data_IF_076043051209
#
_entry.id   IF_076043051209
#
_cell.length_a   1.000
_cell.length_b   1.000
_cell.length_c   1.000
_cell.angle_alpha   90.00
_cell.angle_beta   90.00
_cell.angle_gamma   90.00
#
_symmetry.space_group_name_H-M   'P 1'
#
loop_
_entity.id
_entity.type
_entity.pdbx_description
1 polymer ?
#
# COMPACT_ATOMS: atom_id res chain seq x y z
N UNK A 1 -99.07 -6.70 1.73
CA UNK A 1 -97.47 -6.27 2.09
C UNK A 1 -97.05 -5.82 0.91
N UNK A 2 -96.74 -4.44 0.66
CA UNK A 2 -96.55 -4.09 -0.97
C UNK A 2 -95.58 -2.73 -0.19
N UNK A 3 -94.57 -2.81 -0.70
CA UNK A 3 -93.84 -1.98 -0.47
C UNK A 3 -92.47 -2.43 -1.69
N UNK A 4 -92.66 -1.49 -2.92
CA UNK A 4 -91.64 -1.47 -4.28
C UNK A 4 -90.37 -0.77 -4.15
N UNK A 5 -89.20 -0.56 -4.81
CA UNK A 5 -88.70 -0.15 -5.51
C UNK A 5 -87.57 0.72 -4.56
N UNK A 6 -86.59 0.35 -3.80
CA UNK A 6 -85.55 1.50 -3.55
C UNK A 6 -84.57 1.46 -4.95
N UNK A 7 -84.38 2.62 -5.54
CA UNK A 7 -83.28 3.00 -6.88
C UNK A 7 -82.05 3.15 -6.73
N UNK A 8 -80.89 2.39 -6.81
CA UNK A 8 -79.79 2.71 -6.49
C UNK A 8 -79.30 3.95 -7.54
N UNK A 9 -78.76 5.16 -7.06
CA UNK A 9 -77.44 5.65 -7.35
C UNK A 9 -76.36 5.22 -7.92
N UNK A 10 -76.45 5.56 -9.35
CA UNK A 10 -75.06 4.77 -9.95
C UNK A 10 -73.97 5.84 -9.69
N UNK A 11 -72.66 5.19 -8.89
CA UNK A 11 -71.63 5.80 -8.61
C UNK A 11 -70.87 5.59 -10.12
N UNK A 12 -70.38 7.28 -10.60
CA UNK A 12 -69.83 6.93 -11.70
C UNK A 12 -68.29 7.07 -10.96
N UNK A 13 -67.57 6.01 -11.27
CA UNK A 13 -65.97 5.99 -11.13
C UNK A 13 -65.43 6.31 -12.72
N UNK A 14 -65.27 7.59 -12.63
CA UNK A 14 -64.29 8.86 -13.04
C UNK A 14 -62.84 7.49 -12.89
N UNK A 15 -62.12 6.47 -13.20
CA UNK A 15 -60.95 6.28 -12.69
C UNK A 15 -59.97 7.28 -13.60
N UNK A 16 -59.32 8.15 -12.79
CA UNK A 16 -58.18 8.90 -13.78
C UNK A 16 -57.28 7.69 -13.95
N UNK A 17 -56.58 7.89 -15.09
CA UNK A 17 -55.36 7.26 -15.52
C UNK A 17 -54.47 7.93 -15.32
N UNK A 18 -53.88 7.96 -14.42
CA UNK A 18 -52.82 8.28 -13.97
C UNK A 18 -51.65 7.80 -14.42
N UNK A 19 -50.82 8.19 -15.24
CA UNK A 19 -49.42 8.79 -15.76
C UNK A 19 -48.83 7.11 -15.64
N UNK A 20 -48.88 5.88 -16.34
CA UNK A 20 -47.87 4.95 -16.58
C UNK A 20 -46.62 5.32 -17.19
N UNK A 21 -46.61 6.60 -17.95
CA UNK A 21 -45.62 7.18 -18.71
C UNK A 21 -44.87 8.02 -17.94
N UNK A 22 -45.14 8.48 -16.55
CA UNK A 22 -44.37 8.79 -16.04
C UNK A 22 -42.89 8.41 -15.02
N UNK A 23 -43.41 7.12 -14.77
CA UNK A 23 -42.27 5.93 -14.01
C UNK A 23 -41.25 5.36 -14.66
N UNK A 24 -41.85 5.30 -15.99
CA UNK A 24 -41.16 4.70 -17.32
C UNK A 24 -39.90 5.78 -17.55
N UNK A 25 -40.57 6.85 -18.02
CA UNK A 25 -40.06 7.80 -18.60
C UNK A 25 -38.61 8.16 -17.15
N UNK A 26 -38.64 8.50 -15.96
CA UNK A 26 -38.30 8.29 -15.50
C UNK A 26 -37.35 7.44 -15.12
N UNK A 27 -37.56 6.25 -15.42
CA UNK A 27 -36.30 5.13 -15.23
C UNK A 27 -35.32 5.14 -16.40
N UNK A 28 -36.13 5.33 -17.99
CA UNK A 28 -34.79 5.31 -18.53
C UNK A 28 -34.53 7.06 -18.58
N UNK A 29 -34.32 8.01 -18.18
CA UNK A 29 -34.42 9.12 -17.75
C UNK A 29 -32.66 9.07 -16.50
N UNK A 30 -32.95 8.49 -16.12
CA UNK A 30 -32.27 7.53 -14.72
C UNK A 30 -30.48 7.03 -15.37
N UNK A 31 -31.73 5.58 -15.99
CA UNK A 31 -30.55 5.10 -17.11
C UNK A 31 -29.58 6.00 -17.99
N UNK A 32 -30.07 6.89 -18.85
CA UNK A 32 -29.33 7.57 -19.46
C UNK A 32 -28.33 8.73 -18.77
N UNK A 33 -28.95 8.96 -17.78
CA UNK A 33 -27.87 9.68 -17.05
C UNK A 33 -26.74 9.06 -16.02
N UNK A 34 -27.23 7.87 -15.79
CA UNK A 34 -25.85 6.94 -15.13
C UNK A 34 -25.21 6.26 -16.30
N UNK A 35 -25.56 6.14 -17.32
CA UNK A 35 -24.48 5.77 -18.89
C UNK A 35 -23.96 6.93 -19.14
N UNK A 36 -24.32 8.10 -18.93
CA UNK A 36 -23.60 9.36 -19.16
C UNK A 36 -22.56 9.26 -18.21
N UNK A 37 -22.96 9.65 -16.87
CA UNK A 37 -21.96 9.78 -15.85
C UNK A 37 -20.97 8.58 -15.83
N UNK A 38 -21.22 7.67 -16.00
CA UNK A 38 -20.22 6.19 -16.32
C UNK A 38 -19.39 6.31 -17.50
N UNK A 39 -20.07 7.04 -18.39
CA UNK A 39 -18.87 7.34 -19.85
C UNK A 39 -18.18 8.66 -19.67
N UNK A 40 -18.37 8.86 -18.96
CA UNK A 40 -17.68 10.51 -18.61
C UNK A 40 -16.63 10.43 -17.43
N UNK A 41 -17.12 9.60 -16.73
CA UNK A 41 -16.35 8.50 -15.51
C UNK A 41 -15.11 8.08 -16.42
N UNK A 42 -15.45 7.33 -17.64
CA UNK A 42 -14.51 6.12 -18.25
C UNK A 42 -13.95 6.93 -19.24
N UNK A 43 -14.46 8.30 -19.36
CA UNK A 43 -13.64 9.05 -20.71
C UNK A 43 -12.57 9.76 -19.70
N UNK A 44 -12.91 10.30 -18.24
CA UNK A 44 -12.10 11.07 -17.57
C UNK A 44 -10.86 10.01 -17.12
N UNK A 45 -11.13 8.83 -16.72
CA UNK A 45 -10.23 7.72 -16.69
C UNK A 45 -9.08 7.26 -17.70
N UNK A 46 -9.49 7.81 -18.68
CA UNK A 46 -9.17 7.48 -20.19
C UNK A 46 -8.38 9.09 -20.45
N UNK A 47 -8.84 10.14 -20.29
CA UNK A 47 -8.03 11.25 -20.21
C UNK A 47 -6.43 11.66 -19.19
N UNK A 48 -6.31 10.26 -17.68
CA UNK A 48 -4.93 10.31 -18.05
C UNK A 48 -4.41 8.90 -17.64
N UNK A 49 -4.50 8.25 -18.98
CA UNK A 49 -3.81 7.31 -19.40
C UNK A 49 -3.39 7.59 -20.83
N UNK A 50 -1.98 8.08 -21.37
CA UNK A 50 -1.25 7.70 -21.93
C UNK A 50 -0.23 6.27 -21.39
N UNK A 51 -1.20 5.59 -21.24
CA UNK A 51 -0.43 3.86 -20.99
C UNK A 51 -0.21 3.39 -21.91
N UNK A 52 1.23 3.18 -22.11
CA UNK A 52 1.86 2.68 -23.04
C UNK A 52 1.49 1.17 -22.86
N UNK A 53 1.40 0.71 -23.72
CA UNK A 53 1.54 -0.60 -24.09
C UNK A 53 2.38 -1.31 -24.03
N UNK A 54 2.13 -2.49 -22.65
CA UNK A 54 3.67 -3.11 -22.72
C UNK A 54 3.63 -4.12 -23.02
N UNK A 55 3.89 -3.88 -24.83
CA UNK A 55 4.43 -4.86 -25.76
C UNK A 55 5.04 -4.19 -27.10
N UNK A 56 5.85 -3.37 -26.67
CA UNK A 56 6.60 -3.35 -28.61
C UNK A 56 7.55 -2.25 -27.77
N UNK A 57 8.55 -3.18 -27.49
CA UNK A 57 9.64 -2.44 -27.47
C UNK A 57 10.82 -3.68 -27.82
N UNK A 58 10.52 -4.77 -28.54
CA UNK A 58 11.47 -5.80 -28.86
C UNK A 58 11.94 -5.84 -30.64
N UNK A 59 12.56 -4.45 -31.01
CA UNK A 59 12.56 -4.70 -32.35
C UNK A 59 13.52 -3.40 -32.67
N UNK A 60 15.14 -2.93 -31.73
CA UNK A 60 16.46 -2.01 -31.85
C UNK A 60 17.06 -3.63 -32.11
N UNK A 61 16.96 -3.96 -33.70
CA UNK A 61 18.51 -4.19 -33.65
C UNK A 61 19.71 -3.23 -34.07
N UNK A 62 20.88 -3.61 -33.36
CA UNK A 62 22.06 -2.14 -34.16
C UNK A 62 22.68 -1.03 -33.34
N UNK A 63 22.69 -1.79 -32.14
CA UNK A 63 24.12 -0.99 -31.50
C UNK A 63 24.02 -1.34 -30.16
N UNK A 64 25.74 -1.67 -29.30
CA UNK A 64 26.47 -2.17 -28.61
C UNK A 64 26.06 -0.59 -27.55
N UNK A 65 25.03 0.01 -27.01
CA UNK A 65 25.46 1.12 -26.22
C UNK A 65 24.77 0.82 -25.00
N UNK A 66 25.27 0.33 -23.79
CA UNK A 66 24.93 0.02 -22.66
C UNK A 66 23.79 1.18 -21.92
N UNK A 67 22.81 1.13 -22.13
CA UNK A 67 21.87 2.29 -21.53
C UNK A 67 21.76 1.27 -19.78
N UNK A 68 22.30 1.96 -18.66
CA UNK A 68 21.88 1.03 -17.71
C UNK A 68 20.48 2.07 -17.12
N UNK A 69 19.37 1.24 -17.63
CA UNK A 69 18.10 2.02 -17.23
C UNK A 69 17.68 1.82 -16.01
N UNK A 70 18.73 2.70 -14.86
CA UNK A 70 18.42 2.67 -13.42
C UNK A 70 17.58 3.58 -13.12
N UNK A 71 16.49 3.17 -12.17
CA UNK A 71 15.84 3.98 -11.44
C UNK A 71 16.19 4.74 -10.64
N UNK A 72 15.82 6.15 -10.94
CA UNK A 72 16.43 7.20 -9.66
C UNK A 72 15.33 6.87 -8.08
N UNK A 73 15.85 7.18 -7.08
CA UNK A 73 14.95 6.96 -5.87
C UNK A 73 15.62 7.72 -5.09
N UNK A 74 14.59 8.66 -4.48
CA UNK A 74 15.33 9.21 -3.61
C UNK A 74 14.63 8.44 -2.17
N UNK A 75 15.15 8.43 -1.12
CA UNK A 75 15.29 8.03 0.39
C UNK A 75 14.38 8.95 1.30
N UNK A 76 13.09 8.83 1.52
CA UNK A 76 12.68 9.59 2.68
C UNK A 76 13.27 9.41 4.10
N UNK A 77 14.00 10.73 4.47
CA UNK A 77 14.50 11.00 5.42
C UNK A 77 13.97 10.65 6.80
N UNK A 78 12.83 9.68 6.83
CA UNK A 78 12.26 9.01 8.08
C UNK A 78 13.23 8.88 9.41
N UNK A 79 12.76 9.32 10.90
CA UNK A 79 13.44 8.86 11.62
C UNK A 79 13.28 7.67 11.98
N UNK A 80 14.64 7.09 12.77
CA UNK A 80 15.37 6.23 12.38
C UNK A 80 14.28 5.13 13.53
N UNK A 81 13.79 5.76 14.11
CA UNK A 81 12.43 5.27 15.33
C UNK A 81 11.59 4.37 14.40
N UNK A 82 11.70 5.00 13.07
CA UNK A 82 10.31 4.43 12.58
C UNK A 82 11.01 2.93 11.35
N UNK A 83 12.33 3.25 11.36
CA UNK A 83 12.87 1.61 10.50
C UNK A 83 14.06 0.98 11.13
N UNK A 84 15.14 1.13 11.01
CA UNK A 84 16.33 0.65 11.75
C UNK A 84 16.09 0.54 13.06
N UNK A 85 15.25 1.53 14.00
CA UNK A 85 15.34 1.58 15.54
C UNK A 85 13.60 0.51 15.83
N UNK A 86 13.39 -0.30 14.73
CA UNK A 86 12.17 -0.85 15.40
C UNK A 86 12.91 -2.40 15.30
N UNK A 87 13.99 -2.70 14.27
CA UNK A 87 14.58 -3.85 14.58
C UNK A 87 15.51 -3.60 16.05
N UNK A 88 16.00 -2.72 16.37
CA UNK A 88 16.41 -2.62 17.74
C UNK A 88 15.66 -3.03 18.84
N UNK A 89 14.93 -2.57 18.54
CA UNK A 89 13.20 -2.46 19.56
C UNK A 89 13.42 -4.18 19.45
N UNK A 90 12.75 -4.59 18.56
CA UNK A 90 12.43 -6.33 18.51
C UNK A 90 13.38 -7.15 19.04
N UNK A 91 15.08 -6.68 18.56
CA UNK A 91 15.58 -7.69 19.45
C UNK A 91 16.00 -7.38 20.60
N UNK A 92 16.05 -5.65 21.83
CA UNK A 92 16.12 -5.47 22.85
C UNK A 92 14.87 -6.26 24.08
N UNK A 93 13.94 -6.96 23.13
CA UNK A 93 12.79 -7.47 23.66
C UNK A 93 13.39 -8.78 24.56
N UNK A 94 12.85 -9.05 25.84
CA UNK A 94 13.11 -10.54 26.95
C UNK A 94 12.92 -11.56 26.04
N UNK A 95 12.64 -12.50 26.16
CA UNK A 95 12.58 -14.18 25.33
C UNK A 95 10.74 -14.42 25.27
N UNK A 96 10.24 -13.31 25.08
CA UNK A 96 8.90 -13.35 25.00
C UNK A 96 8.46 -14.41 23.85
N UNK A 97 7.84 -15.62 24.64
CA UNK A 97 7.65 -16.83 23.62
C UNK A 97 6.54 -16.38 23.01
N UNK A 98 5.91 -15.42 23.00
CA UNK A 98 4.95 -14.66 21.33
C UNK A 98 5.40 -13.86 20.30
N UNK A 99 6.83 -14.08 20.76
CA UNK A 99 7.80 -13.16 19.76
C UNK A 99 9.21 -13.50 19.11
N UNK A 100 9.23 -14.04 17.50
CA UNK A 100 10.18 -14.36 17.29
C UNK A 100 10.36 -15.85 16.81
N UNK A 101 11.16 -16.45 16.60
CA UNK A 101 11.28 -18.52 16.36
C UNK A 101 12.51 -18.69 17.44
N UNK A 102 12.82 -19.99 17.32
CA UNK A 102 13.93 -20.37 18.01
C UNK A 102 15.53 -19.59 18.11
N UNK A 103 14.87 -20.08 16.84
CA UNK A 103 16.81 -19.16 15.93
C UNK A 103 16.84 -17.49 16.26
N UNK A 104 15.47 -16.84 16.42
CA UNK A 104 15.45 -15.68 17.01
C UNK A 104 15.87 -15.19 18.37
N UNK A 105 15.39 -16.13 19.30
CA UNK A 105 15.56 -16.51 20.96
C UNK A 105 17.48 -16.70 21.14
N UNK A 106 17.56 -17.18 19.99
CA UNK A 106 19.16 -18.04 20.01
C UNK A 106 20.17 -16.54 19.77
N UNK A 107 20.16 -15.96 18.79
CA UNK A 107 20.50 -14.61 18.28
C UNK A 107 20.27 -13.82 19.17
N UNK A 108 19.48 -13.77 19.48
CA UNK A 108 18.79 -12.78 21.28
C UNK A 108 19.63 -13.14 22.04
N UNK A 109 20.08 -14.29 22.88
CA UNK A 109 21.02 -14.53 24.17
C UNK A 109 22.36 -14.53 23.61
N UNK A 110 22.69 -15.04 22.57
CA UNK A 110 24.28 -14.37 22.13
C UNK A 110 24.69 -13.34 21.33
N UNK A 111 23.33 -12.58 21.70
CA UNK A 111 23.72 -11.01 21.02
C UNK A 111 24.26 -10.58 20.10
N UNK A 112 23.97 -11.57 19.28
CA UNK A 112 24.69 -11.60 17.16
C UNK A 112 24.09 -10.23 16.50
N UNK A 113 22.95 -9.77 17.02
CA UNK A 113 22.38 -9.19 16.18
C UNK A 113 22.78 -7.41 15.94
N UNK A 114 23.64 -7.33 17.04
CA UNK A 114 24.33 -6.20 17.10
C UNK A 114 25.90 -5.57 16.92
N UNK A 115 26.25 -6.60 15.68
CA UNK A 115 27.65 -7.14 15.80
C UNK A 115 27.67 -6.25 14.34
N UNK A 116 26.96 -5.80 13.61
CA UNK A 116 27.11 -5.10 12.12
C UNK A 116 26.87 -3.43 12.04
N UNK A 117 27.37 -3.09 10.71
CA UNK A 117 26.61 -1.41 10.90
C UNK A 117 25.19 -1.77 10.66
N UNK A 118 24.49 -2.48 10.57
CA UNK A 118 23.40 -2.78 10.56
C UNK A 118 22.71 -3.60 11.41
N UNK A 119 21.64 -2.94 11.93
CA UNK A 119 20.82 -4.51 13.19
C UNK A 119 20.22 -5.47 11.58
N UNK A 120 20.46 -6.69 12.52
CA UNK A 120 20.34 -7.94 11.54
C UNK A 120 18.57 -7.94 11.26
N UNK A 121 18.28 -8.75 10.38
CA UNK A 121 16.43 -8.62 10.17
C UNK A 121 16.69 -9.95 10.87
N UNK A 122 15.17 -10.34 11.41
CA UNK A 122 14.76 -11.38 11.80
C UNK A 122 14.60 -12.75 11.20
N UNK A 123 15.06 -13.48 12.04
CA UNK A 123 15.01 -15.22 10.90
C UNK A 123 13.70 -15.96 10.88
N UNK A 124 13.13 -15.48 12.23
CA UNK A 124 11.64 -16.28 11.65
C UNK A 124 10.93 -16.28 10.26
N UNK A 125 10.44 -17.77 9.94
CA UNK A 125 9.74 -17.68 8.61
C UNK A 125 9.17 -16.85 8.27
N UNK A 126 8.19 -16.39 9.50
CA UNK A 126 6.70 -15.87 9.33
C UNK A 126 7.00 -14.33 9.24
N UNK A 127 8.44 -13.74 9.96
CA UNK A 127 8.49 -12.01 9.18
C UNK A 127 9.86 -11.97 8.24
N UNK A 128 10.72 -12.77 8.15
CA UNK A 128 11.67 -13.13 7.35
C UNK A 128 11.07 -12.81 5.95
N UNK A 129 9.98 -13.33 5.40
CA UNK A 129 9.39 -13.08 3.76
C UNK A 129 9.00 -12.04 3.69
N UNK A 130 8.69 -10.79 4.77
CA UNK A 130 8.02 -9.58 4.49
C UNK A 130 9.56 -8.39 4.96
N UNK A 131 10.19 -8.77 4.46
CA UNK A 131 11.85 -7.42 4.59
C UNK A 131 12.15 -7.18 3.47
N UNK A 132 11.04 -6.86 2.56
CA UNK A 132 11.47 -5.88 1.35
C UNK A 132 12.13 -4.57 1.34
N UNK A 133 11.37 -3.96 2.49
CA UNK A 133 11.36 -2.71 2.85
C UNK A 133 12.84 -2.29 3.60
N UNK A 134 13.50 -3.41 4.52
CA UNK A 134 14.68 -3.73 5.03
C UNK A 134 15.94 -3.47 4.33
N UNK A 135 15.74 -4.43 2.97
CA UNK A 135 17.13 -4.80 2.07
C UNK A 135 16.72 -3.75 1.05
N UNK A 136 15.83 -3.13 0.60
CA UNK A 136 15.74 -1.89 -0.38
C UNK A 136 16.66 -0.27 0.62
N UNK A 137 16.09 -0.38 1.54
CA UNK A 137 16.92 0.63 2.35
C UNK A 137 18.56 0.72 2.71
N UNK A 138 18.65 -0.84 2.58
CA UNK A 138 19.97 -1.55 3.16
C UNK A 138 20.84 -1.06 1.69
N UNK A 139 20.34 -1.43 0.36
CA UNK A 139 20.59 -1.49 -1.01
C UNK A 139 20.85 0.40 -1.44
N UNK A 140 19.97 0.92 -1.14
CA UNK A 140 19.63 2.34 -1.76
C UNK A 140 20.85 3.15 -0.49
N UNK A 141 21.03 2.50 0.86
CA UNK A 141 22.52 3.57 1.89
C UNK A 141 23.49 3.34 1.75
N UNK A 142 23.79 2.16 0.61
CA UNK A 142 25.04 1.38 0.17
C UNK A 142 25.60 2.53 -0.49
N UNK A 143 27.09 3.23 -0.77
CA UNK A 143 27.42 3.81 -1.81
C UNK A 143 27.79 2.93 -3.17
N UNK A 144 27.51 3.87 -3.92
CA UNK A 144 26.87 3.53 -5.46
C UNK A 144 28.23 2.25 -5.91
N UNK A 145 29.06 2.70 -5.63
CA UNK A 145 30.51 2.14 -6.10
C UNK A 145 30.83 0.69 -5.53
N UNK A 146 29.91 0.48 -4.28
CA UNK A 146 30.01 -1.14 -3.53
C UNK A 146 29.06 -1.48 -3.93
N UNK A 147 28.16 -1.38 -5.31
CA UNK A 147 26.46 -1.84 -5.39
C UNK A 147 26.92 -2.34 -6.71
N UNK A 148 27.84 -3.55 -7.17
CA UNK A 148 27.62 -4.11 -8.49
C UNK A 148 26.39 -4.42 -9.36
N UNK A 149 25.55 -4.58 -8.66
CA UNK A 149 24.23 -5.26 -9.30
C UNK A 149 23.08 -4.64 -9.32
N UNK A 150 22.66 -3.51 -8.49
CA UNK A 150 21.51 -2.49 -8.09
C UNK A 150 21.40 -1.84 -9.08
N UNK A 151 19.66 -1.94 -9.89
CA UNK A 151 18.85 -1.45 -10.57
C UNK A 151 18.50 0.64 -10.24
N UNK A 152 18.28 0.03 -9.14
CA UNK A 152 17.64 1.87 -8.22
C UNK A 152 19.23 2.61 -7.96
N UNK A 153 19.17 3.51 -8.43
CA UNK A 153 20.28 4.87 -7.83
C UNK A 153 19.87 5.69 -6.68
N UNK A 154 20.39 5.68 -6.26
CA UNK A 154 20.04 6.64 -4.60
C UNK A 154 20.13 7.75 -5.46
N UNK A 155 19.32 8.96 -4.91
CA UNK A 155 19.63 10.67 -5.42
C UNK A 155 18.89 11.23 -3.93
N UNK A 156 19.51 12.62 -3.82
CA UNK A 156 19.88 13.37 -2.77
C UNK A 156 18.40 14.62 -2.94
N UNK A 157 18.08 14.83 -4.08
CA UNK A 157 17.04 15.53 -4.38
C UNK A 157 15.59 14.95 -4.98
N UNK A 158 14.56 15.02 -4.30
CA UNK A 158 13.37 14.62 -4.79
C UNK A 158 12.82 15.31 -5.79
N UNK A 159 13.53 16.31 -6.53
CA UNK A 159 12.95 16.50 -8.14
C UNK A 159 13.66 15.73 -8.58
N UNK A 160 14.70 14.66 -8.74
CA UNK A 160 15.56 13.96 -9.30
C UNK A 160 15.07 13.00 -9.38
N UNK A 161 14.35 11.85 -8.47
CA UNK A 161 13.74 10.98 -8.64
C UNK A 161 12.53 10.76 -9.25
N UNK A 162 13.09 9.43 -10.04
CA UNK A 162 11.64 8.44 -10.56
C UNK A 162 10.58 8.40 -9.50
N UNK A 163 10.76 7.92 -8.17
CA UNK A 163 10.32 7.76 -7.23
C UNK A 163 11.02 8.05 -5.96
N UNK A 164 9.73 8.47 -5.10
CA UNK A 164 10.13 8.57 -3.55
C UNK A 164 9.71 7.09 -2.84
N UNK A 165 11.15 6.56 -2.41
CA UNK A 165 11.10 5.74 -1.00
C UNK A 165 10.75 5.93 0.08
N UNK A 166 9.68 5.25 0.97
CA UNK A 166 9.11 5.82 2.06
C UNK A 166 9.68 4.86 3.17
N UNK A 167 10.94 4.72 3.47
CA UNK A 167 11.48 3.00 4.31
C UNK A 167 10.84 3.16 5.80
N UNK A 168 9.12 2.62 5.83
CA UNK A 168 8.82 3.05 6.78
C UNK A 168 8.73 0.99 6.78
N UNK A 169 9.80 0.21 8.56
CA UNK A 169 9.42 -0.90 8.30
C UNK A 169 8.19 -1.15 9.49
N UNK A 170 7.06 -1.44 8.41
CA UNK A 170 5.16 -1.69 8.74
C UNK A 170 5.73 -3.17 9.22
N UNK A 171 6.12 -4.64 8.77
CA UNK A 171 6.08 -5.71 9.38
C UNK A 171 6.80 -5.54 10.69
N UNK A 172 7.91 -5.15 10.60
CA UNK A 172 8.34 -5.00 12.62
C UNK A 172 7.52 -4.35 13.21
N UNK A 173 7.32 -3.12 12.78
CA UNK A 173 5.99 -2.41 13.56
C UNK A 173 4.99 -3.20 14.05
N UNK A 174 4.43 -3.80 12.64
CA UNK A 174 2.93 -4.42 13.26
C UNK A 174 3.53 -5.68 14.48
N UNK A 175 4.44 -6.76 14.05
CA UNK A 175 4.92 -7.77 14.61
C UNK A 175 5.17 -7.32 16.19
N UNK A 176 5.67 -6.02 16.14
CA UNK A 176 6.06 -5.66 18.02
C UNK A 176 4.46 -5.60 18.75
N UNK A 177 3.38 -5.12 18.05
CA UNK A 177 2.43 -4.81 18.45
C UNK A 177 1.87 -6.22 18.78
N UNK A 178 1.78 -7.17 17.90
CA UNK A 178 1.22 -8.56 17.97
C UNK A 178 1.57 -8.78 18.97
N UNK A 179 3.02 -9.14 19.53
CA UNK A 179 3.69 -9.08 20.52
C UNK A 179 3.61 -8.74 21.55
N UNK A 180 3.53 -7.45 21.79
CA UNK A 180 3.04 -6.67 23.20
C UNK A 180 1.52 -6.77 23.69
N UNK A 181 0.79 -6.51 22.60
CA UNK A 181 -0.27 -6.50 23.06
C UNK A 181 -1.33 -7.03 21.53
N UNK A 182 -1.47 -8.08 21.32
CA UNK A 182 -2.52 -8.85 20.03
C UNK A 182 -3.95 -8.18 20.12
N UNK A 183 -4.78 -7.61 21.12
CA UNK A 183 -6.06 -7.22 21.64
C UNK A 183 -6.12 -6.33 21.21
N UNK A 184 -5.60 -5.06 21.12
CA UNK A 184 -5.89 -4.17 20.21
C UNK A 184 -4.90 -3.58 19.15
N UNK A 185 -4.41 -4.69 18.52
CA UNK A 185 -4.04 -4.36 17.27
C UNK A 185 -5.20 -3.75 16.04
N UNK A 186 -6.51 -4.26 16.33
CA UNK A 186 -7.53 -3.94 15.58
C UNK A 186 -7.71 -2.07 15.98
N UNK A 187 -7.42 -2.12 16.87
CA UNK A 187 -7.96 -0.51 17.52
C UNK A 187 -7.38 1.03 17.01
N UNK A 188 -7.94 1.91 17.06
CA UNK A 188 -7.12 3.45 17.01
C UNK A 188 -6.25 3.40 18.20
N UNK A 189 -6.61 3.35 19.17
CA UNK A 189 -6.29 3.83 20.78
C UNK A 189 -5.83 2.32 21.42
N UNK A 190 -4.04 2.92 22.12
CA UNK A 190 -3.37 2.14 22.70
C UNK A 190 -2.79 0.97 21.58
N UNK A 191 -2.83 1.39 20.38
CA UNK A 191 -2.08 0.41 19.16
C UNK A 191 -1.04 1.43 18.55
N UNK A 192 0.54 0.69 19.52
CA UNK A 192 1.51 1.43 19.06
C UNK A 192 2.04 1.74 17.15
N UNK A 193 1.63 0.33 16.63
CA UNK A 193 1.72 0.38 15.07
C UNK A 193 1.02 1.11 14.21
N UNK A 194 -0.30 1.46 15.08
CA UNK A 194 -1.55 2.54 14.19
C UNK A 194 -0.65 4.00 14.33
N UNK A 195 -0.44 3.76 15.16
CA UNK A 195 0.35 5.45 15.92
C UNK A 195 1.76 5.47 15.29
N UNK A 196 2.71 4.90 14.89
CA UNK A 196 3.58 4.85 13.89
C UNK A 196 3.44 4.97 12.66
N UNK A 197 2.47 3.96 12.32
CA UNK A 197 2.01 4.55 10.75
C UNK A 197 0.91 5.83 10.63
N UNK A 198 0.51 6.57 11.39
CA UNK A 198 0.17 7.53 11.50
C UNK A 198 1.36 8.13 10.91
N UNK A 199 2.66 8.45 12.10
CA UNK A 199 3.71 9.36 12.09
C UNK A 199 4.33 9.64 10.95
N UNK A 200 4.27 8.50 10.50
CA UNK A 200 5.09 8.03 8.74
C UNK A 200 4.12 8.45 8.12
N UNK A 201 2.97 8.59 8.06
CA UNK A 201 1.95 9.37 7.10
C UNK A 201 2.25 11.11 7.15
N UNK A 202 2.10 11.46 8.77
CA UNK A 202 2.42 12.67 8.52
C UNK A 202 2.81 13.54 8.50
N UNK A 203 4.44 12.96 8.66
CA UNK A 203 5.83 13.13 8.26
C UNK A 203 5.58 13.64 6.88
N UNK A 204 5.56 11.98 6.08
CA UNK A 204 5.52 12.33 4.65
C UNK A 204 4.83 13.34 3.63
N UNK A 205 3.34 13.19 4.50
CA UNK A 205 2.32 15.04 4.05
C UNK A 205 2.93 15.77 4.06
N UNK A 206 3.66 16.14 4.95
CA UNK A 206 3.96 17.69 5.14
C UNK A 206 5.25 17.65 4.40
N UNK A 207 5.92 16.82 3.88
CA UNK A 207 6.93 17.12 2.89
C UNK A 207 6.41 18.10 1.65
N UNK A 208 7.00 18.83 0.55
CA UNK A 208 6.92 19.44 -0.36
C UNK A 208 6.23 18.45 -1.51
N UNK A 209 7.49 17.46 -1.35
CA UNK A 209 7.22 16.39 -2.82
C UNK A 209 5.96 15.79 -2.67
N UNK A 210 5.47 15.80 -1.39
CA UNK A 210 4.38 15.19 -1.03
C UNK A 210 3.00 15.77 -1.59
N UNK A 211 3.43 17.16 -1.30
CA UNK A 211 2.52 18.39 -1.44
C UNK A 211 2.35 18.40 -3.48
N UNK A 212 3.49 18.49 -4.09
CA UNK A 212 3.71 17.95 -5.45
C UNK A 212 3.00 17.18 -6.51
N UNK A 213 3.11 16.09 -5.81
CA UNK A 213 2.44 14.88 -6.15
C UNK A 213 1.00 14.05 -5.66
N UNK A 214 0.92 14.92 -4.86
CA UNK A 214 -0.35 14.12 -4.09
C UNK A 214 -0.39 12.95 -3.23
N UNK A 215 0.93 12.51 -3.48
CA UNK A 215 1.87 10.64 -2.89
C UNK A 215 1.59 10.07 -4.05
N UNK A 216 1.87 10.48 -5.50
CA UNK A 216 1.27 9.57 -6.74
C UNK A 216 3.24 8.91 -6.86
N UNK A 217 4.01 9.41 -6.53
CA UNK A 217 5.74 9.00 -7.25
C UNK A 217 5.81 8.38 -5.36
N UNK A 218 5.13 8.22 -4.65
CA UNK A 218 5.91 7.83 -3.10
C UNK A 218 5.44 6.04 -3.50
N UNK A 219 6.32 5.38 -2.60
CA UNK A 219 6.18 3.96 -2.79
C UNK A 219 6.37 4.11 -1.00
N UNK A 220 4.73 3.28 -0.20
CA UNK A 220 5.31 2.46 0.67
C UNK A 220 5.40 0.94 0.39
N UNK A 221 6.33 -0.39 1.00
CA UNK A 221 6.34 -1.51 1.15
C UNK A 221 5.25 -1.89 2.01
N UNK A 222 4.37 -2.44 1.73
CA UNK A 222 2.95 -2.97 2.57
C UNK A 222 3.17 -4.26 2.53
N UNK A 223 3.66 -5.03 3.59
CA UNK A 223 4.17 -6.51 3.64
C UNK A 223 2.81 -6.79 3.94
N UNK A 224 1.87 -7.81 4.07
CA UNK A 224 1.09 -8.26 4.65
C UNK A 224 0.50 -9.92 4.35
N UNK A 225 0.50 -11.09 4.87
CA UNK A 225 -0.91 -11.60 5.15
C UNK A 225 -2.12 -10.77 4.61
N UNK A 226 -3.01 -11.28 3.86
CA UNK A 226 -3.95 -10.46 3.47
C UNK A 226 -5.24 -10.36 4.73
N UNK A 227 -5.01 -11.82 5.85
CA UNK A 227 -5.16 -11.96 7.40
C UNK A 227 -5.29 -11.58 8.20
N UNK A 228 -3.59 -10.42 8.21
CA UNK A 228 -2.95 -9.78 9.57
C UNK A 228 -2.79 -8.20 9.47
N UNK A 229 -2.72 -7.97 8.12
CA UNK A 229 -2.38 -6.59 7.86
C UNK A 229 -3.07 -6.28 7.05
N UNK A 230 -4.45 -5.32 7.47
CA UNK A 230 -5.36 -4.66 7.22
C UNK A 230 -4.97 -2.97 7.20
N UNK A 231 -4.03 -2.95 6.38
CA UNK A 231 -3.28 -1.54 6.00
C UNK A 231 -4.49 -0.45 6.26
N UNK A 232 -4.80 0.24 7.26
CA UNK A 232 -5.07 1.55 7.19
C UNK A 232 -4.11 2.40 6.68
N UNK A 233 -3.58 2.72 5.71
CA UNK A 233 -3.10 3.12 4.89
C UNK A 233 -3.98 4.03 3.80
N UNK A 234 -4.28 5.13 4.20
CA UNK A 234 -5.95 5.99 3.64
C UNK A 234 -5.81 5.40 2.36
N UNK A 235 -7.20 5.68 2.01
CA UNK A 235 -7.82 5.74 0.42
C UNK A 235 -7.09 6.31 -0.44
N UNK A 236 -6.03 7.16 -0.23
CA UNK A 236 -5.03 7.94 -1.11
C UNK A 236 -3.50 7.81 -1.16
N UNK A 237 -3.43 6.52 -0.84
CA UNK A 237 -2.12 6.13 -1.25
C UNK A 237 -2.23 5.67 -2.63
N UNK A 238 -1.43 6.42 -3.40
CA UNK A 238 -2.16 6.03 -5.19
C UNK A 238 -1.06 4.61 -5.61
N UNK A 239 -0.11 4.71 -4.63
CA UNK A 239 1.40 3.82 -5.56
C UNK A 239 1.38 2.83 -4.36
N UNK A 240 0.74 1.58 -3.91
CA UNK A 240 0.93 0.49 -3.06
C UNK A 240 1.47 -0.95 -3.87
N UNK A 241 2.53 -1.05 -3.86
CA UNK A 241 3.48 -1.99 -4.34
C UNK A 241 2.83 -2.98 -3.47
N UNK A 242 2.18 -4.09 -3.89
CA UNK A 242 1.69 -5.55 -3.36
C UNK A 242 3.04 -6.34 -3.71
N UNK A 243 4.05 -6.50 -3.76
CA UNK A 243 4.79 -7.67 -4.14
C UNK A 243 4.30 -8.81 -3.14
N UNK A 244 3.80 -9.63 -3.84
CA UNK A 244 4.01 -11.00 -3.60
C UNK A 244 5.40 -11.79 -5.02
N UNK A 245 6.06 -11.84 -4.15
CA UNK A 245 7.32 -12.42 -5.31
C UNK A 245 8.39 -12.88 -3.97
N UNK A 246 8.66 -14.19 -4.25
CA UNK A 246 9.59 -14.93 -3.36
C UNK A 246 10.97 -14.29 -3.29
N UNK A 247 10.95 -13.53 -2.52
CA UNK A 247 12.41 -12.65 -2.98
C UNK A 247 13.67 -12.75 -1.99
N UNK A 248 13.63 -14.07 -1.56
CA UNK A 248 14.66 -14.86 -0.31
C UNK A 248 15.34 -15.31 -1.18
N UNK A 249 15.17 -15.88 -2.44
CA UNK A 249 16.02 -17.05 -3.45
C UNK A 249 16.85 -15.95 -4.66
N UNK A 250 16.54 -14.48 -4.45
CA UNK A 250 16.41 -13.75 -5.98
C UNK A 250 17.83 -12.85 -4.80
N UNK A 251 17.80 -12.42 -3.53
CA UNK A 251 18.44 -11.93 -2.86
C UNK A 251 20.08 -12.54 -2.78
N UNK A 252 19.62 -14.15 -2.21
CA UNK A 252 21.14 -14.71 -1.49
C UNK A 252 21.95 -14.88 -2.77
N UNK A 253 21.23 -15.24 -3.88
CA UNK A 253 22.17 -15.56 -5.18
C UNK A 253 22.83 -13.61 -5.74
N UNK A 254 22.81 -12.16 -5.17
CA UNK A 254 23.12 -11.38 -5.53
C UNK A 254 24.72 -10.76 -4.33
N UNK A 255 24.19 -11.37 -3.27
CA UNK A 255 25.07 -11.17 -2.26
C UNK A 255 26.58 -12.70 -2.35
N UNK A 256 26.34 -13.67 -3.21
CA UNK A 256 27.36 -14.39 -3.72
C UNK A 256 27.69 -14.52 -4.81
#
# INVERSE_FOLDING_TARGET
MSRRGGMAPKYNTSISKASICSVSTLFMSVSLVFTLLLALFLLSSNHTSKSATPLSCLKSTTSIDAISDSINVYVVDLPRSLNYGLLDKYWSLSDDSRLGSEIDNEIRSTRLWNKGKLPRYPESPLIKQYSAEYWIMGDLMTPQELRSRSFAKRVFAPEEADVIFVPFFGTISAELQLGVAKGVFRKKVGNEDYARQREVLDFVKGTDAWKRSGGRDHVFVLTGNLLRVSCFLSHRIVNCILWRFNMYDAFEKLVL
#
